data_IF_821660490876
#
_entry.id   IF_821660490876
#
_cell.length_a   1.000
_cell.length_b   1.000
_cell.length_c   1.000
_cell.angle_alpha   90.00
_cell.angle_beta   90.00
_cell.angle_gamma   90.00
#
_symmetry.space_group_name_H-M   'P 1'
#
loop_
_entity.id
_entity.type
_entity.pdbx_description
1 polymer ?
#
# COMPACT_ATOMS: atom_id res chain seq x y z
N UNK A 1 0.42 15.47 -7.30
CA UNK A 1 0.40 16.84 -5.97
C UNK A 1 -0.44 17.57 -6.00
N UNK A 2 -1.50 17.89 -7.32
CA UNK A 2 -2.43 18.80 -7.25
C UNK A 2 -4.19 17.91 -7.45
N UNK A 3 -3.86 16.44 -7.27
CA UNK A 3 -4.89 15.56 -6.80
C UNK A 3 -5.80 15.99 -5.13
N UNK A 4 -6.74 16.46 -4.97
CA UNK A 4 -7.47 16.25 -3.34
C UNK A 4 -7.07 15.44 -2.93
N UNK A 5 -7.09 14.32 -3.35
CA UNK A 5 -6.70 12.83 -3.15
C UNK A 5 -5.17 12.91 -1.79
N UNK A 6 -4.22 13.80 -2.62
CA UNK A 6 -3.11 14.17 -1.71
C UNK A 6 -3.37 14.61 -1.02
N UNK A 7 -3.89 15.67 -0.64
CA UNK A 7 -4.14 16.93 0.48
C UNK A 7 -5.28 17.27 1.24
N UNK A 8 -6.59 16.57 0.90
CA UNK A 8 -7.92 16.39 1.57
C UNK A 8 -8.41 16.12 2.03
N UNK A 9 -8.34 16.01 3.29
CA UNK A 9 -8.87 14.65 4.10
C UNK A 9 -10.45 14.71 4.05
N UNK A 10 -10.80 15.74 4.16
CA UNK A 10 -12.49 15.54 4.33
C UNK A 10 -13.13 15.03 2.68
N UNK A 11 -12.15 14.97 2.06
CA UNK A 11 -12.87 14.18 0.94
C UNK A 11 -12.90 12.82 0.56
N UNK A 12 -11.57 12.33 1.33
CA UNK A 12 -11.01 11.23 1.27
C UNK A 12 -11.18 10.47 2.33
N UNK A 13 -10.14 10.81 2.96
CA UNK A 13 -10.33 9.73 4.51
C UNK A 13 -11.17 10.05 5.66
N UNK A 14 -12.11 11.36 5.97
CA UNK A 14 -13.05 11.26 6.35
C UNK A 14 -14.32 10.32 5.63
N UNK A 15 -13.83 10.06 4.28
CA UNK A 15 -15.19 9.16 3.82
C UNK A 15 -14.73 8.06 3.44
N UNK A 16 -13.76 7.64 4.26
CA UNK A 16 -13.70 6.26 4.51
C UNK A 16 -14.50 5.42 4.99
N UNK A 17 -14.87 3.98 4.81
CA UNK A 17 -15.44 3.70 5.83
C UNK A 17 -14.72 3.32 7.56
N UNK A 18 -13.67 3.37 7.15
CA UNK A 18 -12.67 2.95 8.35
C UNK A 18 -12.51 4.08 9.28
N UNK A 19 -13.26 5.47 8.64
CA UNK A 19 -13.04 6.49 9.75
C UNK A 19 -13.38 6.48 11.15
N UNK A 20 -14.95 6.15 11.03
CA UNK A 20 -15.49 4.92 12.32
C UNK A 20 -14.98 4.88 13.05
N UNK A 21 -13.44 4.09 12.88
CA UNK A 21 -12.87 2.84 13.40
C UNK A 21 -11.55 3.87 14.22
N UNK A 22 -11.01 4.51 13.65
CA UNK A 22 -9.94 5.45 13.70
C UNK A 22 -9.72 6.69 15.04
N UNK A 23 -11.02 6.68 15.50
CA UNK A 23 -11.44 7.75 16.81
C UNK A 23 -11.45 8.91 16.12
N UNK A 24 -11.70 9.09 14.55
CA UNK A 24 -11.73 10.54 14.08
C UNK A 24 -10.20 11.07 13.99
N UNK A 25 -8.71 10.27 14.25
CA UNK A 25 -7.63 10.45 13.84
C UNK A 25 -7.09 11.05 12.82
N UNK A 26 -6.76 11.76 12.49
CA UNK A 26 -6.04 12.13 10.62
C UNK A 26 -4.43 11.43 10.79
N UNK A 27 -4.07 11.32 11.93
CA UNK A 27 -2.51 10.43 12.17
C UNK A 27 -1.76 9.53 11.86
N UNK A 28 -2.92 8.63 11.91
CA UNK A 28 -3.25 7.45 11.58
C UNK A 28 -2.87 6.74 10.34
N UNK A 29 -3.21 7.59 9.05
CA UNK A 29 -3.35 7.56 7.55
C UNK A 29 -1.62 7.77 7.05
N UNK A 30 -0.91 8.36 7.51
CA UNK A 30 0.24 8.74 7.09
C UNK A 30 1.46 8.47 8.40
N UNK A 31 2.20 7.83 8.15
CA UNK A 31 3.74 7.25 8.64
C UNK A 31 4.40 8.58 9.02
N UNK A 32 4.82 9.44 10.27
CA UNK A 32 5.20 10.41 10.32
C UNK A 32 6.66 11.08 9.68
N UNK A 33 7.40 9.67 8.88
CA UNK A 33 8.41 9.46 8.66
C UNK A 33 7.98 10.22 6.66
N UNK A 34 7.26 10.05 5.94
CA UNK A 34 6.75 10.35 5.24
C UNK A 34 6.80 11.88 4.99
N UNK A 35 7.43 12.71 4.31
CA UNK A 35 8.02 14.13 4.21
C UNK A 35 7.15 14.59 2.59
N UNK A 36 6.27 13.95 2.08
CA UNK A 36 5.60 14.30 0.77
C UNK A 36 4.82 15.10 0.92
N UNK A 37 4.10 16.00 0.16
CA UNK A 37 3.41 16.83 0.30
C UNK A 37 2.44 16.87 -1.08
N UNK A 38 1.27 17.46 -1.26
CA UNK A 38 0.39 17.79 -2.05
C UNK A 38 0.76 19.42 -2.64
N UNK A 39 -0.24 19.31 -3.76
CA UNK A 39 -0.45 21.14 -3.47
C UNK A 39 -2.25 21.61 -4.01
N UNK A 40 -2.41 22.35 -2.82
CA UNK A 40 -3.49 22.76 -2.88
C UNK A 40 -4.30 23.86 -3.72
N UNK A 41 -5.29 23.94 -3.92
CA UNK A 41 -5.92 24.81 -5.13
C UNK A 41 -5.46 26.27 -5.03
N UNK A 42 -5.01 26.70 -3.87
CA UNK A 42 -4.19 27.97 -3.86
C UNK A 42 -2.78 28.03 -4.51
N UNK A 43 -2.44 26.96 -4.62
CA UNK A 43 -1.05 26.68 -4.76
C UNK A 43 0.47 26.53 -3.69
N UNK A 44 -0.14 26.62 -2.90
CA UNK A 44 0.92 25.89 -1.65
C UNK A 44 1.04 24.49 -1.24
N UNK A 45 2.12 24.46 -0.78
CA UNK A 45 2.91 23.04 -0.61
C UNK A 45 1.46 22.35 0.96
N UNK A 46 1.12 21.10 0.97
CA UNK A 46 0.33 20.66 2.11
C UNK A 46 0.81 19.43 2.21
N UNK A 47 0.97 18.94 3.37
CA UNK A 47 1.42 17.59 3.76
C UNK A 47 0.31 16.71 3.08
N UNK A 48 1.10 15.55 2.76
CA UNK A 48 -0.50 14.43 2.15
C UNK A 48 -0.76 13.77 3.15
N UNK A 49 -1.81 13.35 3.18
CA UNK A 49 -3.04 13.26 3.79
C UNK A 49 -2.58 11.66 4.48
N UNK A 50 -2.21 10.76 3.24
CA UNK A 50 -1.53 9.36 3.68
C UNK A 50 -0.10 8.69 2.84
N UNK A 51 -0.16 7.49 3.76
CA UNK A 51 0.58 6.79 2.83
C UNK A 51 0.53 5.45 3.05
N UNK A 52 -0.41 5.03 4.17
CA UNK A 52 -1.15 3.91 4.23
C UNK A 52 -1.72 3.48 2.85
N UNK A 53 -1.52 2.17 2.29
CA UNK A 53 -2.77 1.35 1.19
C UNK A 53 -2.85 0.17 1.49
N UNK A 54 -4.19 -0.47 1.58
CA UNK A 54 -4.75 -1.89 1.15
C UNK A 54 -4.05 -2.56 0.81
N UNK A 55 -3.39 -4.05 1.49
CA UNK A 55 -3.66 -4.99 0.50
C UNK A 55 -5.04 -5.48 -0.39
N UNK A 56 -4.37 -5.12 -1.86
CA UNK A 56 -5.51 -5.00 -2.76
C UNK A 56 -6.49 -6.70 -2.69
N UNK A 57 -5.78 -7.68 -2.12
CA UNK A 57 -6.32 -8.79 -2.23
C UNK A 57 -7.75 -8.90 -1.22
N UNK A 58 -7.83 -8.24 -0.07
CA UNK A 58 -8.46 -7.76 1.54
C UNK A 58 -9.61 -6.68 0.82
N UNK A 59 -11.14 -7.64 0.62
CA UNK A 59 -11.94 -6.47 -0.16
C UNK A 59 -12.40 -5.91 -1.50
N UNK A 60 -11.36 -6.48 -1.84
CA UNK A 60 -11.54 -5.13 -2.81
C UNK A 60 -11.55 -5.77 -4.45
N UNK A 61 -12.56 -5.73 -5.01
CA UNK A 61 -12.45 -6.50 -6.51
C UNK A 61 -11.65 -5.82 -7.69
N UNK A 62 -10.26 -4.69 -7.39
CA UNK A 62 -10.05 -4.27 -8.14
C UNK A 62 -9.07 -5.23 -9.16
N UNK A 63 -7.76 -5.29 -8.99
CA UNK A 63 -6.85 -6.87 -9.96
C UNK A 63 -7.56 -7.79 -9.49
N UNK A 64 -8.44 -8.15 -8.48
CA UNK A 64 -8.97 -9.79 -8.72
C UNK A 64 -9.59 -10.02 -9.19
N UNK A 65 -10.17 -8.95 -9.73
CA UNK A 65 -11.47 -9.57 -10.61
C UNK A 65 -11.09 -9.71 -12.56
N UNK A 66 -9.73 -10.27 -12.79
CA UNK A 66 -8.81 -10.37 -13.98
C UNK A 66 -9.46 -11.95 -14.16
N UNK A 67 -10.09 -12.74 -13.21
CA UNK A 67 -10.40 -13.99 -13.54
C UNK A 67 -8.59 -15.00 -13.51
N UNK A 68 -7.82 -14.57 -12.59
CA UNK A 68 -6.24 -14.95 -12.44
C UNK A 68 -6.33 -15.89 -11.65
N UNK A 69 -7.19 -16.76 -11.00
CA UNK A 69 -7.56 -17.30 -10.02
C UNK A 69 -6.56 -17.19 -8.96
N UNK A 70 -6.58 -15.64 -8.77
CA UNK A 70 -6.57 -14.78 -7.20
C UNK A 70 -7.30 -15.38 -5.83
N UNK A 71 -6.76 -15.56 -4.75
CA UNK A 71 -7.33 -15.74 -3.44
C UNK A 71 -7.58 -14.53 -3.38
N UNK A 72 -9.16 -13.75 -3.24
CA UNK A 72 -9.69 -12.63 -2.26
C UNK A 72 -10.37 -12.99 -1.21
N UNK A 73 -10.35 -12.36 -0.12
CA UNK A 73 -10.73 -12.23 0.86
C UNK A 73 -11.57 -11.52 1.18
N UNK A 74 -13.11 -11.51 1.31
CA UNK A 74 -13.92 -10.89 1.00
C UNK A 74 -14.93 -10.61 2.69
N UNK A 75 -14.29 -11.60 3.56
CA UNK A 75 -14.71 -11.85 4.81
C UNK A 75 -13.34 -12.17 5.81
N UNK A 76 -13.46 -12.07 6.69
CA UNK A 76 -12.24 -12.45 7.81
C UNK A 76 -12.41 -14.17 8.14
N UNK A 77 -13.28 -14.81 7.82
CA UNK A 77 -13.84 -16.25 7.83
C UNK A 77 -13.16 -16.73 6.86
N UNK A 78 -12.56 -15.99 5.73
CA UNK A 78 -12.26 -16.67 4.54
C UNK A 78 -10.59 -16.79 4.48
N UNK A 79 -9.91 -16.12 5.65
CA UNK A 79 -8.22 -15.76 5.96
C UNK A 79 -8.37 -17.50 6.95
N UNK A 80 -8.09 -18.49 5.68
CA UNK A 80 -7.68 -19.45 6.51
C UNK A 80 -6.46 -20.29 6.35
N UNK A 81 -5.85 -19.81 5.15
CA UNK A 81 -4.19 -20.52 5.05
C UNK A 81 -4.23 -18.81 3.68
N UNK A 82 -3.07 -17.75 4.05
CA UNK A 82 -2.67 -17.86 5.43
C UNK A 82 -3.74 -17.26 6.43
N UNK A 83 -3.57 -17.63 7.29
CA UNK A 83 -4.71 -16.65 8.48
C UNK A 83 -4.49 -15.83 8.85
N UNK A 84 -4.90 -14.88 9.55
CA UNK A 84 -5.45 -13.35 10.36
C UNK A 84 -3.91 -13.08 10.20
N UNK A 85 -3.16 -13.82 11.12
CA UNK A 85 -2.16 -13.25 11.21
C UNK A 85 -0.63 -13.08 10.25
N UNK A 86 -0.99 -13.62 9.37
CA UNK A 86 0.03 -13.79 8.13
C UNK A 86 -0.93 -13.56 6.69
N UNK A 87 -1.78 -12.52 7.26
CA UNK A 87 -2.56 -11.68 6.45
C UNK A 87 -2.91 -10.08 6.50
N UNK A 88 -1.53 -9.42 5.92
CA UNK A 88 -1.57 -7.94 6.32
C UNK A 88 -2.89 -7.48 5.48
N UNK A 89 -3.48 -6.46 6.06
CA UNK A 89 -4.47 -5.17 5.58
C UNK A 89 -4.33 -4.33 4.98
N UNK A 90 -3.14 -3.50 6.09
CA UNK A 90 -2.52 -2.35 5.36
C UNK A 90 -0.79 -2.27 5.48
N UNK A 91 -0.17 -1.42 4.68
CA UNK A 91 1.24 -1.39 4.39
C UNK A 91 1.45 -0.33 4.06
N UNK A 92 2.70 0.78 4.52
CA UNK A 92 3.11 2.19 4.04
C UNK A 92 3.83 1.63 2.79
N UNK A 93 3.04 2.85 1.55
CA UNK A 93 3.39 3.07 0.79
C UNK A 93 4.18 3.99 0.49
N UNK A 94 5.54 3.64 -0.32
CA UNK A 94 6.29 5.06 -0.80
C UNK A 94 5.53 6.46 -1.75
N UNK A 95 5.80 7.41 -1.30
CA UNK A 95 5.01 8.53 -2.00
C UNK A 95 5.79 8.79 -3.82
N UNK A 96 6.30 8.18 -4.03
CA UNK A 96 6.40 7.87 -5.37
C UNK A 96 6.19 6.75 -6.90
N UNK A 97 5.31 5.91 -5.14
CA UNK A 97 4.33 4.72 -5.86
C UNK A 97 3.13 4.83 -5.63
N UNK A 98 2.84 5.29 -4.48
CA UNK A 98 1.24 5.68 -4.45
C UNK A 98 0.31 6.45 -4.90
N UNK A 99 -0.59 5.86 -5.71
CA UNK A 99 -1.65 6.30 -6.90
C UNK A 99 -2.77 6.48 -6.39
N UNK A 100 -2.80 4.90 -5.54
CA UNK A 100 -4.29 5.23 -5.48
C UNK A 100 -4.48 4.70 -3.74
N UNK A 101 -5.30 4.00 -3.17
CA UNK A 101 -5.38 3.15 -1.82
C UNK A 101 -5.37 1.89 -1.62
N UNK A 102 -4.49 1.20 -2.78
CA UNK A 102 -4.48 -0.27 -2.97
C UNK A 102 -2.73 -0.24 -2.93
N UNK A 103 -2.65 -1.82 -2.55
CA UNK A 103 -1.23 -2.14 -2.59
C UNK A 103 -0.68 -2.96 -3.42
N UNK A 104 -0.30 -3.40 -4.55
CA UNK A 104 -0.94 -4.79 -4.96
C UNK A 104 0.87 -5.57 -5.74
N UNK A 105 1.75 -6.74 -5.60
CA UNK A 105 2.40 -7.39 -5.79
C UNK A 105 1.82 -8.67 -7.03
N UNK A 106 2.36 -8.35 -8.57
CA UNK A 106 1.94 -9.42 -9.00
C UNK A 106 2.44 -10.59 -8.67
N UNK A 107 2.06 -11.56 -8.29
CA UNK A 107 2.56 -13.23 -8.19
C UNK A 107 1.83 -14.25 -9.04
N UNK A 108 1.30 -13.63 -10.37
CA UNK A 108 0.18 -14.96 -11.17
C UNK A 108 1.23 -16.05 -11.53
N UNK A 109 0.86 -17.01 -11.27
CA UNK A 109 1.32 -18.28 -11.27
C UNK A 109 2.09 -18.73 -9.93
N UNK A 110 1.86 -18.34 -9.41
CA UNK A 110 2.59 -18.68 -7.89
C UNK A 110 2.45 -20.18 -7.81
N UNK A 111 3.14 -21.32 -7.19
CA UNK A 111 4.69 -20.53 -6.99
C UNK A 111 5.49 -20.71 -7.97
N UNK A 112 5.04 -21.41 -9.13
CA UNK A 112 5.41 -21.97 -10.11
C UNK A 112 6.42 -21.43 -11.39
N UNK A 113 5.72 -19.64 -11.72
CA UNK A 113 5.88 -18.85 -12.86
C UNK A 113 6.88 -17.30 -12.06
N UNK A 114 7.55 -17.64 -11.34
CA UNK A 114 8.50 -16.92 -11.19
C UNK A 114 8.66 -15.73 -12.42
N UNK A 115 9.01 -16.34 -13.73
CA UNK A 115 9.41 -15.22 -14.19
C UNK A 115 8.04 -14.08 -15.02
N UNK A 116 6.87 -14.09 -14.50
CA UNK A 116 5.75 -13.41 -14.71
C UNK A 116 5.45 -11.94 -13.73
N UNK A 117 6.40 -12.82 -11.99
CA UNK A 117 5.97 -11.92 -10.98
C UNK A 117 6.38 -10.22 -11.51
N UNK A 118 6.00 -9.41 -10.54
CA UNK A 118 6.07 -7.54 -10.73
C UNK A 118 5.71 -6.95 -9.62
N UNK A 119 6.57 -6.05 -9.12
CA UNK A 119 6.55 -5.52 -8.02
C UNK A 119 5.32 -4.34 -9.53
N UNK A 120 4.33 -4.19 -8.47
CA UNK A 120 3.29 -2.98 -9.04
C UNK A 120 3.25 -2.00 -8.07
N UNK A 121 3.40 -1.86 -7.05
CA UNK A 121 3.53 -1.09 -6.28
C UNK A 121 4.73 -1.42 -5.48
N UNK A 122 5.46 -0.45 -4.31
CA UNK A 122 6.80 -0.06 -3.70
C UNK A 122 6.29 0.23 -2.83
N UNK A 123 6.85 -0.67 -1.48
CA UNK A 123 6.60 -0.29 -0.51
C UNK A 123 7.75 1.00 0.06
N UNK A 124 7.51 1.50 1.28
CA UNK A 124 7.88 2.12 2.10
C UNK A 124 9.07 2.16 2.23
N UNK A 125 9.99 2.58 2.38
CA UNK A 125 11.84 2.40 2.80
C UNK A 125 12.15 3.79 4.38
N UNK A 126 10.97 4.41 4.79
CA UNK A 126 11.41 5.08 5.43
C UNK A 126 12.16 4.74 6.99
N UNK A 127 12.30 3.23 7.62
CA UNK A 127 12.34 3.34 8.94
C UNK A 127 13.64 2.34 8.56
N UNK A 128 15.07 2.97 8.02
CA UNK A 128 16.00 2.51 7.73
C UNK A 128 16.00 1.27 6.77
N UNK A 129 15.36 1.48 5.75
CA UNK A 129 15.13 -0.06 5.07
C UNK A 129 13.77 -0.28 5.22
N UNK A 130 12.98 -0.12 5.97
CA UNK A 130 12.08 -0.70 6.67
C UNK A 130 10.65 -0.41 6.10
N UNK A 131 9.33 -1.11 5.93
CA UNK A 131 8.39 -0.55 6.08
C UNK A 131 6.98 -1.44 7.20
N UNK A 132 6.25 -0.30 7.32
CA UNK A 132 5.24 -1.07 8.63
C UNK A 132 3.81 -1.60 7.88
N UNK A 133 3.61 -3.01 8.62
CA UNK A 133 2.55 -3.85 8.40
C UNK A 133 1.74 -3.68 9.28
N UNK A 134 0.42 -3.39 9.29
CA UNK A 134 -0.52 -4.76 10.11
C UNK A 134 -1.48 -5.36 9.25
N UNK A 135 -1.35 -5.91 10.04
CA UNK A 135 -2.24 -7.62 9.86
C UNK A 135 -3.91 -7.92 10.43
N UNK A 136 -4.63 -8.52 9.71
CA UNK A 136 -6.18 -9.03 9.94
C UNK A 136 -6.20 -9.23 11.30
N UNK A 137 -5.56 -9.82 12.42
CA UNK A 137 -5.50 -10.08 13.62
C UNK A 137 -5.23 -9.02 14.60
N UNK A 138 -5.15 -7.69 14.12
CA UNK A 138 -4.49 -6.70 14.46
C UNK A 138 -2.99 -6.52 15.03
N UNK A 139 -2.18 -7.21 15.21
CA UNK A 139 -0.94 -6.89 14.98
C UNK A 139 -0.51 -5.76 14.36
N UNK A 140 0.84 -5.13 14.26
CA UNK A 140 1.89 -4.78 13.52
C UNK A 140 3.14 -5.28 13.51
N UNK A 141 4.10 -5.05 12.17
CA UNK A 141 5.34 -5.26 12.37
C UNK A 141 5.74 -4.24 11.51
N UNK A 142 7.42 -4.08 12.21
CA UNK A 142 8.38 -3.29 10.72
C UNK A 142 9.10 -4.18 10.49
N UNK A 143 9.24 -4.60 8.49
CA UNK A 143 9.38 -5.52 7.95
C UNK A 143 10.55 -4.64 7.34
N UNK A 144 11.94 -4.90 7.72
CA UNK A 144 12.92 -4.94 6.59
C UNK A 144 13.50 -5.40 5.06
N UNK A 145 13.38 -4.70 4.27
CA UNK A 145 13.76 -4.84 2.99
C UNK A 145 15.11 -5.45 2.65
N UNK A 146 15.44 -6.78 2.52
CA UNK A 146 16.83 -6.73 1.79
C UNK A 146 17.37 -6.80 0.30
N UNK A 147 16.43 -6.66 -0.74
CA UNK A 147 16.89 -6.72 -2.10
C UNK A 147 16.63 -4.98 -1.93
N UNK A 148 17.82 -4.60 -2.52
CA UNK A 148 17.69 -3.01 -3.25
C UNK A 148 16.60 -2.63 -4.29
N UNK A 149 16.19 -3.87 -5.19
CA UNK A 149 15.39 -3.32 -5.98
C UNK A 149 14.05 -3.08 -5.27
N UNK A 150 13.57 -3.65 -4.22
CA UNK A 150 12.30 -3.29 -3.42
C UNK A 150 12.35 -2.03 -3.05
N UNK A 151 13.98 -1.38 -2.29
CA UNK A 151 13.67 -0.27 -2.08
C UNK A 151 14.52 1.03 -3.13
N UNK A 152 14.71 0.95 -4.63
CA UNK A 152 15.00 1.65 -5.47
C UNK A 152 14.92 2.96 -4.58
N UNK A 153 16.14 4.06 -4.80
CA UNK A 153 16.20 5.37 -4.93
C UNK A 153 14.63 6.35 -4.29
N UNK A 154 14.36 7.28 -3.83
CA UNK A 154 12.86 7.65 -3.74
C UNK A 154 13.10 8.96 -5.16
N UNK A 155 12.37 8.54 -6.39
CA UNK A 155 11.85 9.76 -7.40
C UNK A 155 11.55 10.68 -6.95
N UNK A 156 11.92 12.04 -8.03
CA UNK A 156 11.55 13.18 -7.74
C UNK A 156 10.17 13.12 -8.70
N UNK A 157 9.63 12.47 -9.39
CA UNK A 157 8.02 11.67 -9.89
C UNK A 157 8.24 10.37 -9.76
N UNK A 158 6.99 9.91 -10.23
CA UNK A 158 6.18 8.71 -10.47
C UNK A 158 7.41 7.75 -10.54
N UNK A 159 7.71 6.53 -10.29
CA UNK A 159 8.50 5.18 -10.26
C UNK A 159 8.09 4.67 -11.23
N UNK A 160 8.74 4.02 -12.21
CA UNK A 160 7.74 2.91 -13.22
C UNK A 160 7.22 1.59 -11.93
N UNK A 161 6.09 1.35 -12.55
CA UNK A 161 5.05 0.46 -12.04
C UNK A 161 5.38 -0.46 -12.68
N UNK A 162 4.85 -2.01 -12.20
CA UNK A 162 4.67 -3.28 -13.03
C UNK A 162 6.26 -3.82 -13.56
N UNK A 163 7.14 -3.73 -12.80
CA UNK A 163 8.52 -3.61 -12.68
C UNK A 163 8.63 -5.52 -12.66
N UNK A 164 9.19 -6.34 -13.37
CA UNK A 164 9.46 -7.76 -13.17
C UNK A 164 10.13 -8.04 -12.15
N UNK A 165 9.81 -8.84 -11.32
CA UNK A 165 10.27 -9.56 -10.32
C UNK A 165 10.60 -11.03 -10.00
N UNK A 166 11.61 -11.84 -11.10
CA UNK A 166 11.37 -12.99 -11.11
C UNK A 166 11.81 -13.75 -9.53
N UNK A 167 12.31 -13.37 -9.06
CA UNK A 167 13.13 -13.77 -7.78
C UNK A 167 12.24 -13.30 -6.67
N UNK A 168 11.15 -12.82 -6.39
CA UNK A 168 9.98 -12.34 -5.63
C UNK A 168 10.98 -11.38 -4.75
N UNK A 169 11.34 -10.49 -5.05
CA UNK A 169 12.63 -10.05 -4.54
C UNK A 169 11.26 -8.51 -3.98
#
# INVERSE_FOLDING_TARGET
PKDPNNWDHTKYTHQSPLWNYTGGSEKIWKCPSDRAYGINPAGQRVPRIRSMSMNNWVGGPSWSSSGNGWKVYTKDSDMTAPGPSQTFVLIDEREDSINDGYFVVDMQGFPDRGASWKIVDYPASYHNGAATFAFADGHSEIHRWTNPRTIPSLSKSNIPLNVPSPNNE
#
